data_IF_577539411746
#
_entry.id   IF_577539411746
#
_cell.length_a   1.000
_cell.length_b   1.000
_cell.length_c   1.000
_cell.angle_alpha   90.00
_cell.angle_beta   90.00
_cell.angle_gamma   90.00
#
_symmetry.space_group_name_H-M   'P 1'
#
loop_
_entity.id
_entity.type
_entity.pdbx_description
1 polymer ?
#
# COMPACT_ATOMS: atom_id res chain seq x y z
N UNK A 1 6.17 -26.21 26.17
CA UNK A 1 6.77 -25.70 25.21
C UNK A 1 5.81 -24.79 24.50
N UNK A 2 5.93 -23.58 24.27
CA UNK A 2 5.24 -22.94 23.66
C UNK A 2 4.86 -23.17 22.21
N UNK A 3 3.45 -23.16 22.05
CA UNK A 3 3.46 -23.32 20.37
C UNK A 3 4.30 -22.52 19.21
N UNK A 4 4.69 -23.01 18.20
CA UNK A 4 5.26 -22.09 17.32
C UNK A 4 4.70 -21.17 16.54
N UNK A 5 5.02 -19.85 16.48
CA UNK A 5 4.22 -18.84 16.40
C UNK A 5 3.44 -18.62 14.58
N UNK A 6 2.19 -18.46 14.50
CA UNK A 6 2.24 -18.67 12.69
C UNK A 6 2.00 -17.55 12.41
N UNK A 7 2.15 -17.41 11.05
CA UNK A 7 2.58 -16.13 10.46
C UNK A 7 2.03 -15.97 9.19
N UNK A 8 1.72 -15.29 8.55
CA UNK A 8 0.66 -15.43 7.15
C UNK A 8 1.25 -14.40 6.58
N UNK A 9 1.61 -13.98 5.47
CA UNK A 9 1.28 -13.06 4.40
C UNK A 9 0.17 -13.37 3.39
N UNK A 10 -0.70 -11.90 3.09
CA UNK A 10 -1.82 -12.28 2.75
C UNK A 10 -1.98 -11.11 1.48
N UNK A 11 -2.67 -11.19 0.60
CA UNK A 11 -2.59 -11.04 -0.91
C UNK A 11 -4.15 -10.86 -0.78
N UNK A 12 -4.99 -9.87 -1.42
CA UNK A 12 -6.39 -9.75 -2.03
C UNK A 12 -6.30 -9.39 -3.50
N UNK A 13 -6.25 -10.01 -4.45
CA UNK A 13 -6.52 -10.30 -5.82
C UNK A 13 -7.71 -10.78 -6.11
N UNK A 14 -8.91 -9.71 -6.24
CA UNK A 14 -10.48 -10.52 -6.52
C UNK A 14 -10.39 -10.14 -7.99
N UNK A 15 -10.32 -10.79 -8.90
CA UNK A 15 -11.26 -10.77 -10.16
C UNK A 15 -9.95 -11.08 -11.12
N UNK A 16 -10.32 -11.27 -12.33
CA UNK A 16 -9.34 -12.00 -13.69
C UNK A 16 -7.99 -10.66 -13.80
N UNK A 17 -9.12 -9.02 -13.81
CA UNK A 17 -7.29 -8.55 -13.86
C UNK A 17 -6.04 -8.34 -12.71
N UNK A 18 -6.78 -8.67 -11.39
CA UNK A 18 -6.25 -8.08 -10.67
C UNK A 18 -4.91 -10.02 -10.27
N UNK A 19 -5.81 -10.92 -10.83
CA UNK A 19 -5.00 -12.30 -10.42
C UNK A 19 -3.80 -12.39 -11.71
N UNK A 20 -4.31 -12.05 -13.03
CA UNK A 20 -3.47 -12.04 -13.75
C UNK A 20 -2.25 -10.60 -13.73
N UNK A 21 -2.27 -9.43 -12.61
CA UNK A 21 -0.72 -8.73 -12.11
C UNK A 21 -0.32 -9.92 -11.26
N UNK A 22 -1.21 -10.73 -9.94
CA UNK A 22 -0.53 -11.12 -8.76
C UNK A 22 0.02 -12.06 -10.05
N UNK A 23 -0.25 -12.98 -10.42
CA UNK A 23 0.61 -14.07 -11.57
C UNK A 23 1.49 -13.80 -12.33
N UNK A 24 1.86 -11.82 -12.37
CA UNK A 24 3.25 -11.61 -13.25
C UNK A 24 4.12 -11.60 -11.83
N UNK A 25 3.49 -11.29 -10.87
CA UNK A 25 4.66 -10.74 -9.59
C UNK A 25 4.56 -11.71 -8.30
N UNK A 26 4.11 -12.89 -8.35
CA UNK A 26 3.67 -13.80 -7.17
C UNK A 26 5.08 -14.51 -6.39
N UNK A 27 5.98 -14.39 -7.16
CA UNK A 27 7.54 -14.94 -6.73
C UNK A 27 8.08 -13.78 -5.60
N UNK A 28 7.83 -12.85 -5.52
CA UNK A 28 8.42 -11.97 -4.80
C UNK A 28 7.98 -12.02 -3.15
N UNK A 29 6.39 -12.42 -3.32
CA UNK A 29 5.28 -12.64 -2.39
C UNK A 29 5.66 -14.23 -1.57
N UNK A 30 5.82 -15.41 -2.69
CA UNK A 30 6.35 -16.35 -2.30
C UNK A 30 7.79 -16.46 -1.44
N UNK A 31 9.02 -15.68 -2.19
CA UNK A 31 10.04 -15.25 -1.26
C UNK A 31 10.31 -14.96 -0.46
N UNK A 32 9.83 -13.63 0.11
CA UNK A 32 9.57 -13.05 1.65
C UNK A 32 8.46 -13.84 2.28
N UNK A 33 7.02 -15.04 2.00
CA UNK A 33 7.00 -15.15 2.60
C UNK A 33 8.04 -16.90 3.50
N UNK A 34 8.73 -17.48 2.77
CA UNK A 34 9.35 -18.51 2.50
C UNK A 34 10.39 -17.75 3.71
N UNK A 35 11.24 -16.73 3.08
CA UNK A 35 12.36 -16.53 4.05
C UNK A 35 12.15 -15.75 5.57
N UNK A 36 10.19 -16.08 6.00
CA UNK A 36 10.46 -15.67 7.34
C UNK A 36 9.60 -16.32 7.87
N UNK A 37 9.42 -17.59 7.21
CA UNK A 37 8.45 -19.10 7.58
C UNK A 37 6.89 -18.39 7.83
N UNK A 38 6.57 -18.12 6.76
CA UNK A 38 5.51 -17.64 6.97
C UNK A 38 4.01 -18.54 5.50
N UNK A 39 2.41 -18.59 6.10
CA UNK A 39 2.05 -18.91 5.05
C UNK A 39 2.09 -17.90 4.20
N UNK A 40 1.25 -18.30 2.92
CA UNK A 40 1.31 -17.44 1.74
C UNK A 40 -0.40 -17.32 1.52
N UNK A 41 -1.11 -16.13 1.66
CA UNK A 41 -2.52 -16.46 1.61
C UNK A 41 -2.99 -15.29 0.89
N UNK A 42 -3.41 -15.98 -0.47
CA UNK A 42 -3.88 -15.48 -1.33
C UNK A 42 -5.65 -15.33 -1.34
N UNK A 43 -6.20 -14.50 -1.41
CA UNK A 43 -8.09 -14.04 -0.96
C UNK A 43 -8.23 -13.64 -2.33
N UNK A 44 -8.80 -14.16 -3.36
CA UNK A 44 -9.33 -14.55 -4.85
C UNK A 44 -10.77 -14.08 -4.83
N UNK A 45 -11.71 -13.51 -4.07
CA UNK A 45 -12.98 -13.76 -3.61
C UNK A 45 -13.11 -12.80 -2.58
N UNK A 46 -14.41 -11.84 -2.53
CA UNK A 46 -14.61 -10.99 -1.66
C UNK A 46 -14.83 -11.83 -0.23
N UNK A 47 -14.27 -11.48 1.09
CA UNK A 47 -14.10 -12.04 2.20
C UNK A 47 -16.09 -11.47 2.54
N UNK A 48 -16.55 -10.41 2.15
CA UNK A 48 -18.17 -10.15 1.99
C UNK A 48 -18.72 -9.99 0.98
N UNK A 49 -19.57 -10.91 0.38
CA UNK A 49 -20.47 -10.59 -0.79
C UNK A 49 -21.38 -10.12 -1.07
N UNK A 50 -22.25 -10.08 0.51
CA UNK A 50 -23.21 -9.13 0.35
C UNK A 50 -23.24 -7.47 -0.23
N UNK A 51 -21.63 -6.89 0.04
CA UNK A 51 -21.30 -5.67 -0.54
C UNK A 51 -22.10 -4.69 0.59
N UNK A 52 -21.98 -4.82 1.75
CA UNK A 52 -22.50 -3.80 3.01
C UNK A 52 -21.51 -2.38 3.15
N UNK A 53 -20.48 -3.09 2.38
CA UNK A 53 -19.16 -2.18 1.81
C UNK A 53 -18.75 -1.86 1.03
N UNK A 54 -18.33 -0.88 0.36
CA UNK A 54 -17.77 -0.82 -1.29
C UNK A 54 -16.12 -1.79 -0.64
N UNK A 55 -15.93 -2.17 -2.04
CA UNK A 55 -14.65 -3.11 -2.42
C UNK A 55 -13.63 -2.68 -1.54
N UNK A 56 -12.98 -1.27 -1.33
CA UNK A 56 -11.86 -0.97 -0.78
C UNK A 56 -11.86 -1.34 0.76
N UNK A 57 -13.40 -1.23 1.36
CA UNK A 57 -13.41 -2.21 2.54
C UNK A 57 -13.00 -3.07 3.35
N UNK A 58 -12.82 -3.81 2.27
CA UNK A 58 -12.68 -5.50 2.81
C UNK A 58 -11.41 -6.14 3.02
N UNK A 59 -10.38 -5.07 3.28
CA UNK A 59 -9.13 -5.66 4.24
C UNK A 59 -9.75 -5.16 5.43
N UNK A 60 -10.95 -4.59 6.04
CA UNK A 60 -11.11 -4.81 7.63
C UNK A 60 -11.80 -5.88 8.08
N UNK A 61 -11.70 -6.75 6.74
CA UNK A 61 -11.90 -8.26 7.19
C UNK A 61 -11.28 -9.53 6.96
N UNK A 62 -9.93 -9.04 7.03
CA UNK A 62 -9.04 -9.87 6.94
C UNK A 62 -8.21 -10.22 8.23
N UNK A 63 -8.33 -9.88 9.33
CA UNK A 63 -8.17 -10.12 10.55
C UNK A 63 -9.31 -10.97 11.10
N UNK A 64 -10.40 -11.12 11.01
CA UNK A 64 -11.44 -11.73 11.22
C UNK A 64 -11.45 -13.48 10.17
N UNK A 65 -11.13 -13.39 9.19
CA UNK A 65 -10.76 -13.80 8.00
C UNK A 65 -9.38 -15.02 8.75
N UNK A 66 -8.64 -14.05 9.14
CA UNK A 66 -6.83 -14.96 9.74
C UNK A 66 -6.59 -15.66 10.77
N UNK A 67 -8.10 -15.55 11.71
CA UNK A 67 -8.32 -15.38 13.20
C UNK A 67 -7.09 -16.92 13.46
N UNK A 68 -6.95 -17.63 12.89
CA UNK A 68 -6.17 -18.64 13.30
C UNK A 68 -4.50 -18.53 13.36
N UNK A 69 -3.87 -17.64 12.92
CA UNK A 69 -3.06 -16.72 12.61
C UNK A 69 -2.64 -16.04 14.31
N UNK A 70 -1.81 -15.57 14.33
CA UNK A 70 -0.54 -15.02 15.49
C UNK A 70 -0.33 -13.81 15.34
N UNK A 71 0.19 -13.42 13.55
CA UNK A 71 0.57 -12.44 13.58
C UNK A 71 0.60 -12.51 11.51
N UNK A 72 -0.44 -11.15 11.27
CA UNK A 72 0.16 -11.48 9.38
C UNK A 72 0.24 -9.56 9.34
N UNK A 73 0.97 -10.27 7.90
CA UNK A 73 1.50 -9.03 6.96
C UNK A 73 0.41 -8.93 5.89
N UNK A 74 -0.31 -7.93 5.34
CA UNK A 74 -0.95 -7.24 4.56
C UNK A 74 -0.05 -6.86 2.96
N UNK A 75 0.16 -7.20 1.89
CA UNK A 75 0.92 -6.42 0.98
C UNK A 75 -0.68 -6.26 -0.13
N UNK A 76 -0.41 -4.97 -0.60
CA UNK A 76 -0.95 -4.81 -2.29
C UNK A 76 -0.23 -5.53 -3.34
N UNK A 77 -1.35 -5.88 -4.26
CA UNK A 77 -0.38 -6.89 -5.02
C UNK A 77 0.63 -5.81 -6.37
N UNK A 78 0.35 -4.29 -5.88
CA UNK A 78 0.97 -3.65 -6.61
C UNK A 78 2.21 -3.03 -6.14
N UNK A 79 3.32 -3.84 -5.31
CA UNK A 79 4.39 -3.16 -4.88
C UNK A 79 5.51 -4.18 -4.89
N UNK A 80 6.69 -3.37 -5.09
CA UNK A 80 7.96 -4.10 -5.16
C UNK A 80 8.60 -4.38 -3.69
N UNK A 81 8.97 -5.87 -3.34
CA UNK A 81 9.64 -5.73 -2.23
C UNK A 81 11.52 -6.06 -2.48
N UNK A 82 12.42 -4.95 -1.33
CA UNK A 82 13.60 -5.74 -1.86
C UNK A 82 14.10 -6.74 -1.49
N UNK A 83 14.93 -7.57 -2.10
CA UNK A 83 15.23 -9.01 -1.19
C UNK A 83 15.94 -8.48 0.31
N UNK A 84 16.33 -7.83 0.67
CA UNK A 84 16.93 -7.44 2.18
C UNK A 84 15.50 -6.90 2.76
N UNK A 85 14.43 -6.56 2.45
CA UNK A 85 13.78 -5.67 3.21
C UNK A 85 13.68 -7.28 4.25
N UNK A 86 13.67 -6.18 5.81
CA UNK A 86 13.36 -7.12 7.30
C UNK A 86 11.92 -7.96 7.18
N UNK A 87 11.99 -8.79 8.58
CA UNK A 87 10.81 -9.18 8.80
C UNK A 87 9.92 -7.90 9.32
N UNK A 88 8.59 -7.54 8.53
CA UNK A 88 7.47 -7.07 9.58
C UNK A 88 6.87 -7.49 10.65
N UNK A 89 6.83 -9.05 10.78
CA UNK A 89 6.72 -9.78 11.77
C UNK A 89 7.06 -9.43 13.26
N UNK A 90 8.58 -9.11 13.27
CA UNK A 90 9.43 -8.94 14.34
C UNK A 90 8.83 -7.36 14.51
N UNK A 91 8.40 -6.54 14.09
CA UNK A 91 8.27 -4.84 13.76
C UNK A 91 7.39 -4.74 15.18
N UNK A 92 6.17 -5.53 15.12
CA UNK A 92 5.23 -5.03 15.88
C UNK A 92 4.99 -5.76 17.52
N UNK A 93 4.93 -4.79 18.31
CA UNK A 93 5.11 -4.88 20.35
C UNK A 93 4.22 -5.49 20.22
N UNK A 94 4.50 -6.30 21.36
CA UNK A 94 3.62 -7.13 22.07
C UNK A 94 2.19 -7.43 22.50
N UNK A 95 1.95 -5.83 23.04
CA UNK A 95 0.95 -4.82 23.01
C UNK A 95 0.12 -4.07 22.09
N UNK A 96 0.64 -4.41 21.01
CA UNK A 96 0.12 -3.55 19.67
C UNK A 96 -0.49 -4.68 18.67
N UNK A 97 -1.52 -3.83 18.13
CA UNK A 97 -2.46 -5.06 17.53
C UNK A 97 -2.67 -4.93 15.77
N UNK A 98 -1.66 -3.40 15.42
CA UNK A 98 -1.76 -2.93 14.14
C UNK A 98 -0.34 -2.11 13.95
N UNK A 99 0.54 -2.64 12.64
CA UNK A 99 1.32 -1.54 12.11
C UNK A 99 1.15 -1.04 10.51
N UNK A 100 1.30 0.23 10.12
CA UNK A 100 1.31 0.63 9.29
C UNK A 100 2.04 2.31 9.42
N UNK A 101 2.44 2.52 7.64
CA UNK A 101 3.12 3.99 7.50
C UNK A 101 1.90 4.84 7.43
N UNK A 102 2.34 6.25 8.40
CA UNK A 102 1.42 7.04 7.85
C UNK A 102 1.68 7.60 6.86
N UNK A 103 0.68 8.56 6.59
CA UNK A 103 1.15 9.42 5.08
C UNK A 103 1.48 10.37 5.56
N UNK A 104 2.72 10.59 4.58
CA UNK A 104 4.01 11.61 4.85
C UNK A 104 3.58 13.02 4.41
N UNK A 105 2.62 13.37 4.95
CA UNK A 105 1.76 14.70 5.75
C UNK A 105 2.85 15.77 6.03
N UNK A 106 2.91 17.16 5.32
CA UNK A 106 3.43 18.05 5.28
C UNK A 106 5.41 17.65 4.56
N UNK A 107 5.38 16.67 4.40
CA UNK A 107 6.79 16.97 3.61
C UNK A 107 6.76 17.11 1.74
N UNK A 108 7.93 17.80 1.91
CA UNK A 108 8.30 18.41 0.73
C UNK A 108 7.60 17.45 -0.24
N UNK A 109 7.61 16.32 -0.56
CA UNK A 109 6.94 15.47 -1.93
C UNK A 109 5.30 15.09 -1.41
N UNK A 110 4.50 15.39 -0.28
CA UNK A 110 3.58 15.05 0.09
C UNK A 110 3.24 16.88 -0.58
N UNK A 111 3.72 18.14 -0.38
CA UNK A 111 3.39 19.22 -0.85
C UNK A 111 2.92 19.51 -2.02
N UNK A 112 4.23 18.72 -2.71
CA UNK A 112 4.71 18.90 -4.37
C UNK A 112 3.61 18.02 -5.20
N UNK A 113 2.94 17.04 -4.42
CA UNK A 113 2.17 16.15 -4.81
C UNK A 113 0.68 16.93 -5.09
N UNK A 114 0.48 17.41 -3.70
CA UNK A 114 -0.54 18.11 -3.66
C UNK A 114 -0.85 19.56 -3.79
N UNK A 115 0.02 20.22 -4.47
CA UNK A 115 -0.18 21.17 -5.04
C UNK A 115 -1.34 22.17 -5.36
N UNK A 116 -2.03 21.11 -5.85
CA UNK A 116 -3.34 22.26 -6.54
C UNK A 116 -4.39 21.34 -5.73
N UNK A 117 -3.83 20.84 -4.70
CA UNK A 117 -5.19 20.57 -3.64
C UNK A 117 -5.07 21.17 -2.29
N UNK A 118 -5.65 22.60 -1.88
CA UNK A 118 -5.23 23.42 -1.01
C UNK A 118 -5.76 22.62 0.46
N UNK A 119 -7.36 22.23 0.02
CA UNK A 119 -7.84 21.55 1.18
C UNK A 119 -7.14 20.04 1.32
N UNK A 120 -6.24 19.04 1.17
CA UNK A 120 -5.45 18.21 1.57
C UNK A 120 -4.30 18.77 2.36
N UNK A 121 -3.77 19.68 1.77
CA UNK A 121 -2.83 20.68 2.38
C UNK A 121 -3.07 21.51 3.97
N UNK A 122 -4.15 21.55 3.94
CA UNK A 122 -4.61 22.16 5.24
C UNK A 122 -5.32 21.91 5.97
N UNK A 123 -5.59 20.04 5.97
CA UNK A 123 -6.28 18.80 6.54
C UNK A 123 -5.75 18.77 7.67
N UNK A 124 -5.66 19.03 9.07
CA UNK A 124 -5.06 18.49 10.38
C UNK A 124 -5.53 16.94 10.52
N UNK A 125 -4.49 16.18 11.26
CA UNK A 125 -5.20 15.12 12.11
C UNK A 125 -6.66 15.27 12.83
N UNK A 126 -6.88 16.22 13.32
CA UNK A 126 -8.38 16.76 13.95
C UNK A 126 -9.47 16.39 12.65
N UNK A 127 -9.48 17.37 11.67
CA UNK A 127 -10.33 17.67 10.53
C UNK A 127 -9.97 16.40 9.83
N UNK A 128 -9.06 15.83 9.02
CA UNK A 128 -9.34 14.66 8.90
C UNK A 128 -9.96 12.86 9.33
N UNK A 129 -10.05 13.29 10.80
CA UNK A 129 -11.33 12.52 11.53
C UNK A 129 -12.74 12.90 11.55
N UNK A 130 -12.45 14.18 12.24
CA UNK A 130 -13.52 14.92 12.72
C UNK A 130 -14.70 14.64 11.09
N UNK A 131 -13.57 15.48 9.60
CA UNK A 131 -15.00 15.49 8.71
C UNK A 131 -15.34 13.92 7.89
N UNK A 132 -14.76 12.88 8.52
CA UNK A 132 -15.14 11.79 8.32
C UNK A 132 -16.34 10.98 9.00
N UNK A 133 -16.84 11.97 10.21
CA UNK A 133 -17.41 11.58 11.02
C UNK A 133 -17.07 10.73 12.20
N UNK A 134 -16.01 10.63 12.50
CA UNK A 134 -14.90 9.95 13.55
C UNK A 134 -15.59 10.80 14.62
N UNK A 135 -15.98 10.44 16.12
CA UNK A 135 -15.68 10.85 17.03
C UNK A 135 -14.39 11.47 18.18
N UNK A 136 -14.29 12.25 18.95
CA UNK A 136 -13.62 13.01 19.54
C UNK A 136 -13.14 11.83 21.22
N UNK A 137 -11.99 11.59 21.74
CA UNK A 137 -10.97 13.33 21.44
C UNK A 137 -10.21 12.72 20.09
N UNK A 138 -9.41 13.66 19.70
CA UNK A 138 -8.97 13.21 19.01
C UNK A 138 -7.04 13.98 19.10
N UNK A 139 -6.52 14.07 20.61
CA UNK A 139 -6.17 14.68 20.95
C UNK A 139 -4.41 13.21 21.13
N UNK A 140 -5.60 11.85 20.92
CA UNK A 140 -4.86 10.52 20.84
C UNK A 140 -3.74 9.96 19.64
N UNK A 141 -4.67 10.81 18.32
CA UNK A 141 -4.66 10.65 16.95
C UNK A 141 -3.54 11.45 16.71
N UNK A 142 -2.53 10.80 15.42
CA UNK A 142 -1.29 10.87 15.27
C UNK A 142 -1.34 12.07 13.49
N UNK A 143 -2.48 10.72 12.77
CA UNK A 143 -2.38 10.69 11.52
C UNK A 143 -3.23 9.59 10.64
N UNK A 144 -3.70 10.05 9.57
CA UNK A 144 -3.88 9.03 8.95
C UNK A 144 -2.79 7.99 8.16
N UNK A 145 -3.27 6.66 7.37
CA UNK A 145 -1.81 6.05 7.45
C UNK A 145 -2.36 5.64 5.60
N UNK A 146 -1.42 4.90 4.74
CA UNK A 146 -1.60 4.30 3.58
C UNK A 146 -1.81 2.71 3.71
N UNK A 147 -2.74 2.50 3.27
CA UNK A 147 -3.20 1.02 3.65
C UNK A 147 -2.58 -0.16 2.60
N UNK A 148 -1.71 0.34 2.25
CA UNK A 148 -0.80 -0.77 0.70
C UNK A 148 -0.46 -1.47 1.65
N UNK A 149 0.28 -1.33 2.88
CA UNK A 149 1.50 -2.53 3.41
C UNK A 149 0.65 -2.03 4.94
N UNK A 150 0.28 -3.37 5.33
CA UNK A 150 0.56 -3.31 7.04
C UNK A 150 0.69 -4.53 7.58
N UNK A 151 1.05 -4.70 8.85
CA UNK A 151 1.21 -5.47 9.93
C UNK A 151 0.42 -5.95 11.16
N UNK A 152 -0.75 -6.90 11.23
CA UNK A 152 -1.52 -7.26 12.65
C UNK A 152 -1.56 -8.45 12.99
N UNK A 153 -1.97 -8.48 14.63
CA UNK A 153 -2.25 -9.73 14.92
C UNK A 153 -4.02 -9.50 14.96
N UNK A 154 -4.60 -11.03 14.29
CA UNK A 154 -5.87 -10.67 14.07
C UNK A 154 -6.62 -10.82 15.45
N UNK A 155 -5.96 -11.35 16.71
CA UNK A 155 -6.88 -11.59 17.83
C UNK A 155 -7.38 -10.38 18.41
N UNK A 156 -6.59 -9.06 18.15
CA UNK A 156 -6.15 -7.52 18.85
C UNK A 156 -7.37 -6.82 18.47
N UNK A 157 -7.52 -6.96 16.87
CA UNK A 157 -7.78 -5.82 16.27
C UNK A 157 -9.39 -6.35 15.30
N UNK A 158 -9.74 -7.69 15.40
CA UNK A 158 -10.57 -8.26 14.22
C UNK A 158 -12.05 -8.10 14.28
N UNK A 159 -12.40 -8.10 15.87
CA UNK A 159 -13.80 -7.76 16.68
C UNK A 159 -13.92 -5.88 16.19
N UNK A 160 -13.09 -5.06 16.41
CA UNK A 160 -13.27 -3.72 16.25
C UNK A 160 -13.44 -3.42 15.09
N UNK A 161 -12.61 -4.01 14.21
CA UNK A 161 -12.33 -3.34 12.59
C UNK A 161 -14.03 -4.30 11.94
N UNK A 162 -14.22 -5.62 12.31
CA UNK A 162 -15.67 -6.52 12.16
C UNK A 162 -17.01 -5.37 12.28
N UNK A 163 -16.50 -4.80 13.28
CA UNK A 163 -17.86 -4.18 13.74
C UNK A 163 -18.01 -2.90 13.52
N UNK A 164 -16.65 -2.06 12.98
CA UNK A 164 -17.06 -0.59 11.55
C UNK A 164 -17.68 -1.60 10.52
N UNK A 165 -17.13 -2.39 10.35
CA UNK A 165 -17.77 -3.04 8.40
C UNK A 165 -18.88 -2.76 8.59
N UNK A 166 -19.56 -3.46 9.69
CA UNK A 166 -20.96 -3.60 9.50
C UNK A 166 -21.80 -2.83 10.20
N UNK A 167 -20.87 -1.64 11.20
CA UNK A 167 -21.91 -0.62 11.35
C UNK A 167 -22.46 0.36 10.39
N UNK A 168 -23.62 1.13 10.74
CA UNK A 168 -23.63 2.00 9.94
C UNK A 168 -23.12 3.44 9.87
N UNK A 169 -22.17 3.62 10.14
CA UNK A 169 -21.02 4.33 10.79
C UNK A 169 -20.90 4.91 9.25
N UNK A 170 -21.07 6.32 8.66
CA UNK A 170 -20.75 6.56 7.21
C UNK A 170 -19.40 8.11 7.57
N UNK A 171 -18.55 7.97 6.49
CA UNK A 171 -17.24 8.73 6.53
C UNK A 171 -17.93 10.01 5.63
N UNK A 172 -19.58 10.24 5.05
CA UNK A 172 -19.70 11.52 4.45
C UNK A 172 -18.83 11.63 3.47
N UNK A 173 -18.94 12.83 2.89
CA UNK A 173 -18.22 12.84 1.20
C UNK A 173 -16.99 12.90 1.21
N UNK A 174 -15.87 13.10 2.37
CA UNK A 174 -14.70 12.77 2.48
C UNK A 174 -14.04 11.35 2.75
N UNK A 175 -14.72 10.13 2.20
CA UNK A 175 -14.64 9.31 2.31
C UNK A 175 -12.93 8.70 2.22
N UNK A 176 -12.46 8.00 2.96
CA UNK A 176 -10.87 7.46 2.98
C UNK A 176 -10.84 5.76 3.17
N UNK A 177 -12.00 5.19 2.97
CA UNK A 177 -12.46 3.75 3.11
C UNK A 177 -11.82 3.11 3.73
N UNK A 178 -10.92 2.25 3.91
CA UNK A 178 -10.38 1.65 4.78
C UNK A 178 -9.55 1.89 5.75
N UNK A 179 -8.77 3.00 5.23
CA UNK A 179 -7.44 3.56 5.65
C UNK A 179 -8.26 4.63 7.00
N UNK A 180 -8.80 5.35 7.02
CA UNK A 180 -9.68 6.30 8.07
C UNK A 180 -10.04 5.39 9.16
N UNK A 181 -11.16 4.32 9.03
CA UNK A 181 -11.16 3.36 10.38
C UNK A 181 -10.09 2.63 10.46
N UNK A 182 -9.13 2.14 9.75
CA UNK A 182 -7.83 1.51 10.64
C UNK A 182 -7.34 2.31 11.29
N UNK A 183 -6.79 3.42 11.13
CA UNK A 183 -5.88 4.27 11.06
C UNK A 183 -6.59 4.85 12.68
N UNK A 184 -8.09 5.30 12.74
CA UNK A 184 -8.65 5.92 13.58
C UNK A 184 -9.12 4.49 15.05
N UNK A 185 -9.65 3.44 14.48
CA UNK A 185 -9.74 2.58 15.57
C UNK A 185 -8.34 2.13 16.69
N UNK A 186 -7.24 1.82 15.61
CA UNK A 186 -6.10 1.54 16.42
C UNK A 186 -5.57 2.40 16.99
N UNK A 187 -5.84 3.72 16.67
CA UNK A 187 -4.98 4.87 17.74
C UNK A 187 -5.72 4.77 18.94
N UNK A 188 -6.92 5.29 18.58
CA UNK A 188 -7.93 5.68 19.77
C UNK A 188 -7.96 4.04 20.98
N UNK A 189 -7.39 3.29 20.65
CA UNK A 189 -7.53 2.08 20.91
C UNK A 189 -5.88 1.66 21.68
N UNK A 190 -4.90 2.55 21.67
CA UNK A 190 -3.50 2.38 21.74
C UNK A 190 -2.92 1.71 21.26
N UNK A 191 -3.54 0.84 19.87
CA UNK A 191 -3.13 -0.79 19.33
C UNK A 191 -2.30 -0.11 18.16
N UNK A 192 -2.01 0.67 17.72
CA UNK A 192 -1.36 1.56 16.77
C UNK A 192 0.02 1.26 16.78
N UNK A 193 0.42 1.04 16.02
CA UNK A 193 2.08 1.23 15.72
C UNK A 193 2.75 1.62 14.78
N UNK A 194 3.31 3.12 14.16
CA UNK A 194 3.90 3.78 12.89
C UNK A 194 5.03 2.33 12.70
N UNK A 195 4.72 1.93 11.10
CA UNK A 195 5.91 1.78 10.56
C UNK A 195 6.76 2.80 10.06
N UNK A 196 8.59 2.61 9.63
CA UNK A 196 9.39 3.08 9.47
C UNK A 196 9.00 3.61 7.67
N UNK A 197 9.01 4.66 7.08
CA UNK A 197 8.30 5.24 5.70
C UNK A 197 8.87 4.00 4.82
N UNK A 198 10.23 3.42 4.78
CA UNK A 198 10.54 2.51 3.85
C UNK A 198 10.00 1.26 3.85
N UNK A 199 8.83 1.41 4.70
CA UNK A 199 8.12 -0.08 4.18
C UNK A 199 6.47 0.16 3.59
N UNK A 200 6.85 1.22 3.03
CA UNK A 200 5.49 1.65 2.23
C UNK A 200 5.77 3.09 1.53
N UNK A 201 7.09 3.25 0.63
CA UNK A 201 7.52 4.00 0.01
C UNK A 201 6.76 3.79 -0.92
N UNK A 202 5.71 5.37 -1.03
CA UNK A 202 4.85 5.51 -2.62
C UNK A 202 5.51 5.76 -3.91
N UNK A 203 5.47 5.66 -4.79
CA UNK A 203 6.32 5.69 -5.95
C UNK A 203 6.38 7.08 -6.38
N UNK A 204 4.70 7.56 -6.47
CA UNK A 204 3.96 8.66 -6.72
C UNK A 204 4.45 10.19 -6.11
N UNK A 205 4.89 9.62 -5.00
CA UNK A 205 5.60 10.74 -4.02
C UNK A 205 7.08 10.53 -4.88
N UNK A 206 7.70 9.75 -4.92
CA UNK A 206 8.77 9.75 -5.72
C UNK A 206 9.09 10.18 -6.91
N UNK A 207 7.98 10.42 -7.67
CA UNK A 207 8.44 11.02 -8.81
C UNK A 207 8.12 13.19 -8.71
N UNK A 208 8.54 13.48 -7.77
CA UNK A 208 7.95 14.48 -7.59
C UNK A 208 9.12 15.31 -6.74
N UNK A 209 10.53 14.24 -6.61
CA UNK A 209 11.91 14.56 -6.59
C UNK A 209 12.43 15.54 -7.58
N UNK A 210 13.09 15.65 -7.69
CA UNK A 210 13.80 16.48 -8.70
C UNK A 210 14.38 15.42 -10.37
N UNK A 211 15.10 14.16 -9.54
CA UNK A 211 15.28 13.37 -10.47
C UNK A 211 13.91 12.67 -11.14
N UNK A 212 12.83 12.12 -10.19
CA UNK A 212 11.35 11.96 -10.95
C UNK A 212 10.56 13.28 -11.70
N UNK A 213 11.19 14.15 -11.37
CA UNK A 213 10.41 15.78 -12.39
C UNK A 213 11.09 15.48 -13.76
N UNK A 214 12.73 14.88 -13.43
CA UNK A 214 13.16 15.02 -14.88
C UNK A 214 12.28 14.15 -15.69
N UNK A 215 11.91 13.21 -15.37
CA UNK A 215 11.78 11.39 -16.32
C UNK A 215 9.50 12.42 -16.90
N UNK A 216 9.53 12.96 -15.89
CA UNK A 216 7.90 13.86 -16.00
C UNK A 216 8.26 14.10 -17.45
N UNK A 217 8.99 15.41 -17.07
CA UNK A 217 9.42 17.03 -17.91
C UNK A 217 10.04 16.13 -19.37
N UNK A 218 10.71 14.86 -19.67
CA UNK A 218 11.11 14.25 -20.80
C UNK A 218 9.60 14.26 -21.69
N UNK A 219 8.55 13.41 -20.91
CA UNK A 219 7.63 13.24 -21.16
C UNK A 219 6.80 14.17 -22.34
N UNK A 220 6.85 15.15 -21.21
CA UNK A 220 5.88 16.41 -21.68
C UNK A 220 7.02 17.31 -22.78
N UNK A 221 7.81 16.72 -22.73
CA UNK A 221 8.51 17.21 -23.74
C UNK A 221 8.08 17.08 -25.37
N UNK A 222 7.81 18.33 -26.45
CA UNK A 222 7.89 18.10 -27.75
C UNK A 222 8.31 16.96 -28.82
N UNK A 223 9.52 17.31 -28.89
CA UNK A 223 10.52 16.42 -29.63
C UNK A 223 10.90 15.28 -28.98
N UNK A 224 10.38 14.77 -27.98
CA UNK A 224 10.17 13.35 -27.34
C UNK A 224 8.52 12.92 -27.78
N UNK A 225 7.77 13.09 -28.04
CA UNK A 225 6.53 13.11 -28.92
C UNK A 225 6.83 12.73 -30.28
N UNK A 226 7.77 13.60 -30.96
CA UNK A 226 7.83 13.36 -32.56
C UNK A 226 8.69 11.78 -32.52
N UNK A 227 9.71 12.09 -31.03
CA UNK A 227 10.48 10.53 -31.24
C UNK A 227 9.47 9.41 -30.95
N UNK A 228 8.85 9.86 -29.81
CA UNK A 228 8.11 8.14 -29.60
C UNK A 228 7.16 8.15 -30.85
N UNK A 229 6.76 8.68 -31.65
CA UNK A 229 5.63 8.99 -33.07
C UNK A 229 6.45 8.29 -33.95
N UNK A 230 7.62 8.17 -34.29
CA UNK A 230 8.99 7.58 -35.12
C UNK A 230 8.85 6.26 -34.81
N UNK A 231 9.45 6.16 -33.34
CA UNK A 231 9.42 5.07 -32.38
C UNK A 231 8.02 3.86 -32.70
N UNK A 232 7.27 4.23 -32.58
CA UNK A 232 5.77 3.78 -32.84
C UNK A 232 5.64 3.04 -34.43
N UNK A 233 5.89 4.19 -35.36
CA UNK A 233 5.22 3.97 -36.33
C UNK A 233 6.23 3.05 -37.43
N UNK A 234 7.60 3.93 -37.23
CA UNK A 234 8.95 3.32 -38.24
C UNK A 234 9.22 2.17 -37.72
N UNK A 235 9.96 1.74 -36.40
CA UNK A 235 10.40 0.76 -35.68
C UNK A 235 9.21 -0.44 -35.16
N UNK A 236 7.84 0.32 -35.03
CA UNK A 236 6.89 -0.86 -34.31
C UNK A 236 7.48 -1.06 -33.07
N UNK A 237 7.84 -0.16 -31.91
CA UNK A 237 7.78 -0.36 -30.42
C UNK A 237 6.78 0.22 -29.75
N UNK A 238 6.46 -0.41 -28.63
CA UNK A 238 5.76 -0.10 -27.97
C UNK A 238 5.77 1.35 -27.69
N UNK A 239 4.71 2.11 -27.58
CA UNK A 239 4.49 3.20 -27.00
C UNK A 239 5.09 3.65 -25.50
N UNK A 240 5.70 4.55 -25.56
CA UNK A 240 6.57 5.89 -24.22
C UNK A 240 7.48 4.46 -24.07
N UNK A 241 7.92 3.48 -24.44
CA UNK A 241 9.61 2.56 -24.20
C UNK A 241 10.44 3.43 -23.57
N UNK A 242 10.89 4.20 -24.25
CA UNK A 242 11.98 5.21 -23.06
C UNK A 242 11.36 5.45 -21.83
N UNK A 243 10.52 6.30 -21.71
CA UNK A 243 9.81 6.78 -20.49
C UNK A 243 9.40 5.51 -19.51
N UNK A 244 8.80 4.37 -19.90
CA UNK A 244 9.15 3.18 -19.59
C UNK A 244 10.70 2.56 -18.87
N UNK A 245 11.62 2.51 -19.68
CA UNK A 245 13.07 2.19 -19.47
C UNK A 245 13.24 2.99 -18.17
N UNK A 246 12.78 4.35 -18.44
CA UNK A 246 13.67 5.18 -17.26
C UNK A 246 12.93 5.77 -16.40
N UNK A 247 11.32 5.10 -15.82
CA UNK A 247 10.57 5.07 -14.63
C UNK A 247 10.93 3.58 -14.28
N UNK A 248 11.63 2.92 -14.79
CA UNK A 248 12.17 1.26 -14.53
C UNK A 248 13.07 1.45 -13.56
N UNK A 249 14.36 2.04 -14.44
CA UNK A 249 15.28 2.29 -13.61
C UNK A 249 15.34 3.12 -12.03
N UNK A 250 14.37 4.08 -12.40
CA UNK A 250 14.08 5.13 -11.48
C UNK A 250 13.50 4.26 -10.22
N UNK A 251 12.92 3.25 -10.79
CA UNK A 251 11.92 2.81 -8.81
C UNK A 251 12.91 1.65 -8.73
N UNK A 252 14.01 1.37 -9.48
CA UNK A 252 15.07 0.13 -8.93
C UNK A 252 16.43 1.12 -8.09
N UNK A 253 16.72 2.24 -8.29
CA UNK A 253 17.63 3.28 -7.69
C UNK A 253 16.81 3.22 -6.58
N UNK A 254 14.90 3.93 -6.66
CA UNK A 254 14.19 4.07 -4.84
C UNK A 254 14.57 2.54 -4.31
N UNK A 255 14.29 1.44 -4.61
CA UNK A 255 14.18 -0.04 -4.24
C UNK A 255 15.20 -0.33 -3.50
N UNK A 256 16.65 0.22 -3.93
CA UNK A 256 18.02 0.14 -3.51
C UNK A 256 17.86 0.89 -1.92
N UNK A 257 17.14 1.90 -1.63
CA UNK A 257 17.10 2.37 -0.56
C UNK A 257 15.93 2.68 0.36
N UNK A 258 15.11 1.84 -0.21
CA UNK A 258 13.80 1.30 0.78
C UNK A 258 13.62 -0.05 1.07
N UNK A 259 12.39 -0.38 1.47
CA UNK A 259 12.25 -1.92 1.62
C UNK A 259 11.05 -2.38 1.05
N UNK A 260 10.31 -1.73 0.14
CA UNK A 260 9.08 -1.90 -0.25
C UNK A 260 8.62 -0.40 -0.70
N UNK A 261 8.71 -0.91 -2.32
CA UNK A 261 7.83 0.19 -3.18
C UNK A 261 6.40 0.12 -3.36
N UNK A 262 5.74 1.00 -3.46
CA UNK A 262 4.29 0.90 -3.37
C UNK A 262 4.08 1.72 -4.85
N UNK A 263 3.00 0.86 -5.85
CA UNK A 263 2.35 1.71 -6.63
C UNK A 263 1.07 2.51 -6.57
N UNK A 264 0.15 1.90 -6.07
CA UNK A 264 -1.35 2.61 -5.69
C UNK A 264 -2.00 2.30 -6.77
N UNK A 265 -2.01 1.22 -7.42
CA UNK A 265 -3.10 1.50 -8.76
C UNK A 265 -2.36 2.26 -9.59
N UNK A 266 -1.75 2.63 -9.98
CA UNK A 266 -1.36 3.57 -10.54
C UNK A 266 -0.70 3.08 -11.99
N UNK A 267 0.34 1.70 -11.73
CA UNK A 267 1.49 1.52 -12.29
C UNK A 267 1.36 -0.50 -11.98
N UNK A 268 1.78 -0.73 -13.40
CA UNK A 268 1.83 -2.46 -12.96
C UNK A 268 3.19 -2.52 -12.23
N UNK A 269 4.09 -3.00 -11.71
CA UNK A 269 4.80 -3.68 -10.61
C UNK A 269 6.24 -4.27 -12.17
N UNK A 270 5.56 -4.91 -12.70
CA UNK A 270 6.29 -5.71 -13.76
C UNK A 270 6.85 -4.83 -14.59
N UNK A 271 6.20 -3.86 -14.90
CA UNK A 271 7.56 -2.75 -16.05
C UNK A 271 8.32 -2.52 -15.43
N UNK A 272 8.38 -2.67 -13.98
CA UNK A 272 9.37 -2.05 -13.08
C UNK A 272 10.51 -3.06 -12.48
N UNK A 273 10.01 -3.98 -12.22
CA UNK A 273 10.89 -5.22 -11.42
C UNK A 273 11.92 -5.36 -12.55
N UNK A 274 13.21 -6.07 -12.44
CA UNK A 274 14.06 -7.10 -13.21
C UNK A 274 13.90 -8.10 -13.69
N UNK A 275 13.77 -8.48 -15.24
CA UNK A 275 13.63 -9.92 -15.07
C UNK A 275 14.51 -10.36 -13.55
N UNK A 276 13.91 -11.43 -12.93
CA UNK A 276 14.88 -12.28 -12.91
C UNK A 276 14.89 -13.21 -13.37
N UNK A 277 16.14 -13.36 -14.63
CA UNK A 277 16.30 -14.77 -15.45
C UNK A 277 16.18 -15.47 -14.45
N UNK A 278 15.42 -16.40 -15.00
CA UNK A 278 15.03 -18.52 -14.35
C UNK A 278 16.85 -18.63 -14.74
N UNK A 279 17.64 -18.88 -13.55
CA UNK A 279 18.68 -19.28 -13.38
C UNK A 279 18.06 -21.05 -13.24
#
# INVERSE_FOLDING_TARGET
MDLPVKKAVVLLAVGEKYEKLLSTNISQFKSYAEKYNADLVVIKQKLDSTNKRSFFYQKLLLPDHLKEYDICVFFDIDILINPDCPSLFDLLPENKGFGAVYSPRGSDKFKAFYSNRPEVLNETTETYFSSRNFPPPYSNLTGNINGGVFVFKPKLIAEAFKNYYFSDHSQGEKEAFEEAPMAYITQSLGLFFPLDEKFNTQFFYELYTPEGKNILKIKKNLFYKIINEILIRIFKLPPDIIIFKKLRDFSQQILNNVYILHFSGRMNPKLYSLKQEDK
#
